data_IF_406223457726
#
_entry.id   IF_406223457726
#
_cell.length_a   1.000
_cell.length_b   1.000
_cell.length_c   1.000
_cell.angle_alpha   90.00
_cell.angle_beta   90.00
_cell.angle_gamma   90.00
#
_symmetry.space_group_name_H-M   'P 1'
#
loop_
_entity.id
_entity.type
_entity.pdbx_description
1 polymer ?
#
# COMPACT_ATOMS: atom_id res chain seq x y z
N UNK A 1 -75.89 8.06 -36.66
CA UNK A 1 -76.25 7.56 -35.55
C UNK A 1 -75.31 6.71 -35.06
N UNK A 2 -74.23 5.99 -34.25
CA UNK A 2 -73.29 7.52 -34.01
C UNK A 2 -71.84 7.02 -33.42
N UNK A 3 -70.74 7.68 -33.64
CA UNK A 3 -69.38 7.42 -32.98
C UNK A 3 -69.25 6.44 -31.90
N UNK A 4 -68.28 5.79 -30.88
CA UNK A 4 -66.88 5.73 -31.15
C UNK A 4 -65.95 4.55 -31.23
N UNK A 5 -64.76 3.81 -31.41
CA UNK A 5 -63.54 4.44 -31.42
C UNK A 5 -63.07 3.41 -32.13
N UNK A 6 -61.67 3.17 -32.81
CA UNK A 6 -60.82 2.97 -33.56
C UNK A 6 -59.48 2.59 -32.97
N UNK A 7 -58.96 1.63 -32.11
CA UNK A 7 -57.59 1.26 -31.94
C UNK A 7 -56.65 1.34 -33.13
N UNK A 8 -55.16 1.86 -32.92
CA UNK A 8 -54.33 2.31 -33.20
C UNK A 8 -52.94 0.65 -33.13
N UNK A 9 -53.26 0.30 -34.88
CA UNK A 9 -52.05 -0.45 -35.12
C UNK A 9 -50.78 0.52 -35.80
N UNK A 10 -49.60 -0.01 -35.20
CA UNK A 10 -48.33 0.88 -36.06
C UNK A 10 -47.09 -0.12 -36.66
N UNK A 11 -47.48 -0.06 -37.80
CA UNK A 11 -46.04 -1.20 -38.52
C UNK A 11 -45.30 -0.66 -39.42
N UNK A 12 -43.94 -0.80 -39.18
CA UNK A 12 -43.10 -0.99 -40.05
C UNK A 12 -42.28 -0.05 -40.63
N UNK A 13 -41.28 0.73 -40.39
CA UNK A 13 -39.70 1.14 -40.98
C UNK A 13 -39.89 2.07 -42.19
N UNK A 14 -38.42 2.08 -42.88
CA UNK A 14 -36.97 2.92 -42.55
C UNK A 14 -36.83 4.02 -42.65
N UNK A 15 -35.76 4.77 -42.18
CA UNK A 15 -34.79 5.27 -42.95
C UNK A 15 -33.58 5.80 -42.15
N UNK A 16 -32.32 6.30 -42.51
CA UNK A 16 -30.89 6.66 -42.03
C UNK A 16 -31.32 7.95 -42.04
N UNK A 17 -30.66 8.28 -40.99
CA UNK A 17 -29.87 10.03 -40.96
C UNK A 17 -28.58 9.98 -40.67
N UNK A 18 -27.17 10.47 -40.85
CA UNK A 18 -25.72 10.95 -41.17
C UNK A 18 -25.27 11.07 -39.59
N UNK A 19 -24.00 10.44 -40.06
CA UNK A 19 -22.58 10.95 -39.35
C UNK A 19 -22.21 11.95 -39.60
N UNK A 20 -22.03 12.72 -38.45
CA UNK A 20 -20.82 13.62 -38.53
C UNK A 20 -20.43 14.15 -37.20
N UNK A 21 -19.22 14.60 -36.78
CA UNK A 21 -18.67 15.53 -35.12
C UNK A 21 -19.10 15.00 -34.01
N UNK A 22 -18.37 13.62 -33.85
CA UNK A 22 -17.48 14.60 -32.63
C UNK A 22 -15.90 13.71 -32.31
N UNK A 23 -14.95 14.39 -32.31
CA UNK A 23 -13.43 15.04 -32.31
C UNK A 23 -12.77 13.49 -31.13
N UNK A 24 -11.89 13.32 -31.40
CA UNK A 24 -10.78 12.46 -30.87
C UNK A 24 -10.44 13.59 -29.79
N UNK A 25 -10.70 12.81 -28.85
CA UNK A 25 -9.71 12.99 -27.65
C UNK A 25 -9.11 12.45 -27.01
N UNK A 26 -8.25 11.25 -26.99
CA UNK A 26 -7.86 10.33 -26.33
C UNK A 26 -6.72 10.91 -25.33
N UNK A 27 -7.16 10.68 -24.10
CA UNK A 27 -6.37 11.81 -22.87
C UNK A 27 -6.54 9.97 -21.70
N UNK A 28 -5.27 10.22 -21.08
CA UNK A 28 -4.86 9.08 -19.98
C UNK A 28 -4.99 7.60 -20.21
N UNK A 29 -4.22 7.16 -19.97
CA UNK A 29 -4.29 5.89 -19.77
C UNK A 29 -3.97 5.70 -18.25
N UNK A 30 -4.94 5.65 -17.36
CA UNK A 30 -5.24 5.58 -16.16
C UNK A 30 -4.74 3.88 -16.02
N UNK A 31 -3.56 3.86 -15.71
CA UNK A 31 -3.07 2.23 -15.31
C UNK A 31 -3.94 1.79 -14.01
N UNK A 32 -4.73 0.82 -13.71
CA UNK A 32 -5.28 0.31 -12.86
C UNK A 32 -4.14 0.15 -12.21
N UNK A 33 -3.30 0.64 -11.31
CA UNK A 33 -2.90 0.22 -10.48
C UNK A 33 -3.71 -0.34 -9.29
N UNK A 34 -3.67 -1.79 -9.12
CA UNK A 34 -4.51 -2.72 -7.92
C UNK A 34 -3.15 -2.32 -6.91
N UNK A 35 -3.89 -1.46 -6.13
CA UNK A 35 -3.08 -1.35 -4.84
C UNK A 35 -3.76 -3.12 -3.77
N UNK A 36 -2.93 -2.96 -3.63
CA UNK A 36 -3.35 -4.35 -2.83
C UNK A 36 -3.12 -4.03 -0.90
N UNK A 37 -3.92 -2.92 -0.85
CA UNK A 37 -3.94 -2.65 0.50
C UNK A 37 -5.52 -2.06 0.56
N UNK A 38 -6.31 -2.15 2.03
CA UNK A 38 -6.95 -1.44 2.39
C UNK A 38 -7.15 -0.30 1.97
N UNK A 39 -8.23 0.52 2.09
CA UNK A 39 -8.67 2.03 1.96
C UNK A 39 -9.53 2.40 2.20
N UNK A 40 -10.64 1.53 3.01
CA UNK A 40 -11.95 1.83 3.52
C UNK A 40 -11.72 1.43 4.93
N UNK A 41 -12.97 1.55 5.93
CA UNK A 41 -12.77 1.10 7.38
C UNK A 41 -13.09 -0.47 7.40
N UNK A 42 -12.41 -1.21 8.54
CA UNK A 42 -12.06 -2.67 8.03
C UNK A 42 -13.18 -3.27 9.10
N UNK A 43 -13.53 -4.26 8.61
CA UNK A 43 -14.91 -5.55 8.66
C UNK A 43 -13.85 -6.87 9.32
N UNK A 44 -13.50 -6.83 10.67
CA UNK A 44 -12.47 -8.27 10.38
C UNK A 44 -13.34 -9.26 11.05
N UNK A 45 -12.87 -10.38 10.62
CA UNK A 45 -13.37 -11.82 10.87
C UNK A 45 -12.33 -12.82 11.33
N UNK A 46 -12.34 -12.67 13.12
CA UNK A 46 -11.60 -13.36 14.20
C UNK A 46 -12.29 -14.79 14.91
N UNK A 47 -11.60 -15.77 15.28
CA UNK A 47 -11.97 -17.09 15.80
C UNK A 47 -10.64 -17.86 15.85
N UNK A 48 -11.25 -19.27 15.91
CA UNK A 48 -10.07 -20.08 16.16
C UNK A 48 -9.91 -20.56 14.63
N UNK A 49 -9.05 -21.37 14.18
CA UNK A 49 -9.15 -22.45 12.70
C UNK A 49 -10.18 -22.90 13.12
N UNK A 50 -10.73 -23.70 11.88
CA UNK A 50 -12.25 -24.05 11.19
C UNK A 50 -12.96 -23.54 11.95
N UNK A 51 -13.21 -22.18 12.87
CA UNK A 51 -14.67 -21.98 13.04
C UNK A 51 -15.54 -21.04 12.22
N UNK A 52 -15.11 -21.34 10.70
CA UNK A 52 -16.05 -20.89 9.77
C UNK A 52 -15.78 -19.07 8.90
N UNK A 53 -14.75 -18.89 9.30
CA UNK A 53 -14.50 -17.27 9.04
C UNK A 53 -14.89 -16.97 7.59
N UNK A 54 -13.83 -18.08 6.81
CA UNK A 54 -13.97 -18.06 5.39
C UNK A 54 -15.30 -17.89 4.56
N UNK A 55 -16.28 -18.73 5.69
CA UNK A 55 -17.07 -19.04 4.87
C UNK A 55 -18.35 -18.05 5.20
N UNK A 56 -18.06 -17.38 6.21
CA UNK A 56 -18.72 -16.08 6.73
C UNK A 56 -18.76 -15.22 5.75
N UNK A 57 -17.32 -14.98 5.68
CA UNK A 57 -17.49 -14.01 4.70
C UNK A 57 -17.77 -14.08 3.58
N UNK A 58 -17.60 -14.87 2.82
CA UNK A 58 -18.26 -15.61 1.50
C UNK A 58 -19.44 -15.01 1.57
N UNK A 59 -20.59 -15.93 2.64
CA UNK A 59 -21.95 -15.52 2.76
C UNK A 59 -22.13 -13.85 2.84
N UNK A 60 -20.89 -12.84 3.29
CA UNK A 60 -21.35 -11.42 3.69
C UNK A 60 -21.12 -10.97 2.54
N UNK A 61 -20.62 -11.19 1.68
CA UNK A 61 -19.95 -11.13 0.14
C UNK A 61 -21.13 -11.23 -1.00
N UNK A 62 -21.94 -11.92 -0.46
CA UNK A 62 -23.41 -12.62 -1.33
C UNK A 62 -22.76 -13.74 -2.50
N UNK A 63 -22.38 -14.70 -1.82
CA UNK A 63 -21.81 -16.03 -2.68
C UNK A 63 -22.20 -16.62 -1.37
N UNK A 64 -22.52 -18.28 -2.39
CA UNK A 64 -22.69 -19.65 -1.85
C UNK A 64 -21.63 -20.21 -0.58
N UNK A 65 -21.37 -19.41 0.12
CA UNK A 65 -20.71 -20.19 1.37
C UNK A 65 -19.11 -20.47 1.10
N UNK A 66 -18.99 -21.50 0.10
CA UNK A 66 -17.81 -21.99 -0.76
C UNK A 66 -16.87 -21.11 -1.88
N UNK A 67 -18.37 -20.51 -2.64
CA UNK A 67 -18.58 -20.02 -3.97
C UNK A 67 -17.58 -18.37 -3.63
N UNK A 68 -16.80 -17.77 -2.95
CA UNK A 68 -16.23 -16.91 -2.70
C UNK A 68 -14.86 -16.26 -2.79
N UNK A 69 -14.25 -15.30 -2.67
CA UNK A 69 -13.55 -14.79 -2.74
C UNK A 69 -12.02 -15.67 -1.64
N UNK A 70 -12.70 -15.93 -0.65
CA UNK A 70 -12.56 -16.41 1.04
C UNK A 70 -11.94 -18.08 0.41
N UNK A 71 -10.88 -18.40 0.36
CA UNK A 71 -10.30 -20.02 0.31
C UNK A 71 -11.37 -20.69 1.73
N UNK A 72 -12.25 -22.11 1.17
CA UNK A 72 -12.59 -22.94 2.41
C UNK A 72 -12.02 -24.52 2.09
N UNK A 73 -11.58 -24.84 1.05
CA UNK A 73 -11.85 -26.43 0.64
C UNK A 73 -9.96 -26.61 1.00
N UNK A 74 -10.52 -27.41 2.30
CA UNK A 74 -9.53 -28.57 2.81
C UNK A 74 -8.70 -29.48 1.30
N UNK A 75 -8.29 -29.22 -0.34
CA UNK A 75 -7.81 -30.19 -0.86
C UNK A 75 -6.39 -30.45 -1.07
N UNK A 76 -5.93 -29.73 0.00
CA UNK A 76 -4.50 -30.10 0.64
C UNK A 76 -3.62 -30.50 1.63
N UNK A 77 -5.23 -31.49 1.85
CA UNK A 77 -4.58 -32.20 3.09
C UNK A 77 -4.89 -31.62 4.62
N UNK A 78 -5.06 -32.41 5.67
CA UNK A 78 -5.14 -31.89 7.25
C UNK A 78 -4.46 -31.19 7.90
N UNK A 79 -4.57 -29.28 7.15
CA UNK A 79 -4.33 -28.44 7.63
C UNK A 79 -4.88 -27.23 8.08
N UNK A 80 -4.90 -26.00 8.37
CA UNK A 80 -5.16 -24.84 7.97
C UNK A 80 -5.01 -24.36 6.34
N UNK A 81 -6.59 -24.05 5.88
CA UNK A 81 -6.87 -23.55 4.47
C UNK A 81 -5.90 -22.33 4.56
N UNK A 82 -6.14 -21.24 5.38
CA UNK A 82 -6.00 -19.84 5.24
C UNK A 82 -4.65 -19.49 6.14
N UNK A 83 -3.65 -19.01 5.42
CA UNK A 83 -2.36 -18.93 6.09
C UNK A 83 -1.87 -17.35 6.12
N UNK A 84 -2.47 -16.97 5.57
CA UNK A 84 -2.42 -14.73 5.37
C UNK A 84 -3.31 -14.20 5.62
N UNK A 85 -3.59 -12.84 5.46
CA UNK A 85 -5.14 -12.34 5.64
C UNK A 85 -5.44 -12.32 4.35
N UNK A 86 -6.91 -12.51 4.34
CA UNK A 86 -7.36 -12.21 2.09
C UNK A 86 -8.35 -11.02 2.94
N UNK A 87 -8.53 -9.77 1.91
CA UNK A 87 -9.25 -8.91 1.66
C UNK A 87 -9.98 -8.72 0.56
N UNK A 88 -10.95 -8.61 0.88
CA UNK A 88 -12.37 -7.87 -0.04
C UNK A 88 -13.03 -6.99 0.27
N UNK A 89 -13.56 -6.52 -0.72
CA UNK A 89 -14.43 -5.17 -0.64
C UNK A 89 -15.49 -5.32 -0.16
N UNK A 90 -16.62 -5.12 0.50
CA UNK A 90 -18.06 -4.91 1.04
C UNK A 90 -18.71 -3.54 0.66
N UNK A 91 -19.65 -3.57 -0.20
CA UNK A 91 -20.90 -2.38 0.22
C UNK A 91 -21.83 -3.06 1.26
N UNK A 92 -21.93 -1.92 2.19
CA UNK A 92 -23.51 -2.22 3.05
C UNK A 92 -23.68 -0.72 3.04
N UNK A 93 -25.35 -0.76 2.56
CA UNK A 93 -25.84 0.47 2.42
C UNK A 93 -25.32 1.21 1.98
N UNK A 94 -24.99 2.62 1.65
CA UNK A 94 -24.21 3.64 0.89
C UNK A 94 -22.31 3.49 1.27
N UNK A 95 -22.06 2.96 1.94
CA UNK A 95 -20.95 2.60 2.67
C UNK A 95 -20.29 1.16 2.15
N UNK A 96 -18.77 1.71 1.65
CA UNK A 96 -17.81 0.77 1.90
C UNK A 96 -16.73 0.08 2.43
N UNK A 97 -16.83 -1.10 2.53
CA UNK A 97 -15.67 -1.50 3.39
C UNK A 97 -14.59 -2.86 3.14
N UNK A 98 -13.52 -2.59 3.93
CA UNK A 98 -13.05 -3.88 3.38
C UNK A 98 -13.34 -4.79 4.17
N UNK A 99 -13.46 -6.07 4.01
CA UNK A 99 -13.79 -7.40 4.99
C UNK A 99 -12.57 -8.24 4.55
N UNK A 100 -11.89 -8.90 6.02
CA UNK A 100 -10.87 -9.24 6.05
C UNK A 100 -11.09 -10.75 7.01
N UNK A 101 -10.81 -11.62 5.79
CA UNK A 101 -10.53 -13.23 6.90
C UNK A 101 -9.22 -13.11 7.17
N UNK A 102 -9.10 -13.41 8.30
CA UNK A 102 -8.12 -13.93 8.80
C UNK A 102 -7.42 -15.54 8.94
N UNK A 103 -6.08 -15.49 9.30
CA UNK A 103 -6.01 -17.08 9.60
C UNK A 103 -6.34 -17.58 11.30
N UNK A 104 -6.24 -18.61 11.44
CA UNK A 104 -6.07 -19.12 13.22
C UNK A 104 -4.99 -17.79 13.77
N UNK A 105 -5.51 -17.05 14.63
CA UNK A 105 -4.66 -16.42 15.52
C UNK A 105 -4.30 -16.34 16.81
N UNK A 106 -5.74 -17.90 17.02
CA UNK A 106 -6.07 -18.26 18.32
C UNK A 106 -5.65 -19.16 19.28
N UNK A 107 -5.37 -20.16 18.33
CA UNK A 107 -5.37 -21.74 18.41
C UNK A 107 -4.94 -22.23 19.58
N UNK A 108 -3.97 -22.05 20.12
CA UNK A 108 -3.30 -22.15 21.60
C UNK A 108 -2.61 -20.68 22.03
N UNK A 109 -2.77 -20.93 23.31
CA UNK A 109 -1.79 -20.13 24.19
C UNK A 109 -0.43 -20.21 24.26
N UNK A 110 -0.01 -21.50 23.75
CA UNK A 110 1.48 -21.40 23.42
C UNK A 110 2.27 -20.95 21.84
N UNK A 111 1.07 -20.77 20.76
CA UNK A 111 1.33 -20.34 19.58
C UNK A 111 1.12 -18.81 19.56
N UNK A 112 1.03 -17.69 20.52
CA UNK A 112 0.83 -16.66 20.55
C UNK A 112 1.98 -16.01 20.70
N UNK A 113 3.23 -17.04 21.38
CA UNK A 113 4.65 -16.19 21.05
C UNK A 113 5.43 -16.63 20.56
N UNK A 114 4.96 -17.34 19.24
CA UNK A 114 5.53 -17.82 18.20
C UNK A 114 5.84 -16.87 17.01
N UNK A 115 7.31 -16.94 16.39
CA UNK A 115 7.37 -15.63 14.96
C UNK A 115 6.16 -15.57 13.97
N UNK A 116 5.65 -17.25 13.49
CA UNK A 116 4.37 -16.83 12.87
C UNK A 116 2.92 -16.48 13.12
N UNK A 117 2.76 -16.71 14.63
CA UNK A 117 1.46 -15.41 14.84
C UNK A 117 1.70 -14.42 15.12
N UNK A 118 2.98 -13.89 15.48
CA UNK A 118 3.10 -12.08 15.45
C UNK A 118 2.84 -11.45 14.23
N UNK A 119 3.61 -12.57 13.23
CA UNK A 119 3.52 -12.14 11.68
C UNK A 119 2.23 -12.16 11.16
N UNK A 120 1.01 -12.68 11.48
CA UNK A 120 -0.08 -12.90 11.74
C UNK A 120 -0.78 -11.78 11.94
N UNK A 121 -0.46 -11.44 13.29
CA UNK A 121 -1.30 -10.33 14.40
C UNK A 121 -0.43 -9.32 13.48
N UNK A 122 0.84 -8.85 13.19
CA UNK A 122 0.96 -7.56 12.68
C UNK A 122 0.44 -7.17 11.05
N UNK A 123 0.32 -8.66 10.61
CA UNK A 123 -0.24 -8.43 9.09
C UNK A 123 -1.52 -8.13 9.13
N UNK A 124 -2.23 -8.62 10.46
CA UNK A 124 -3.90 -8.18 10.63
C UNK A 124 -4.29 -6.56 11.14
N UNK A 125 -2.99 -5.78 11.79
CA UNK A 125 -2.58 -4.36 12.22
C UNK A 125 -2.57 -3.97 11.01
N UNK A 126 -1.89 -4.15 9.67
CA UNK A 126 -1.86 -3.68 8.85
C UNK A 126 -2.74 -3.18 7.95
N UNK A 127 -3.64 -4.15 7.76
CA UNK A 127 -5.38 -4.12 7.35
C UNK A 127 -6.09 -3.09 8.38
N UNK A 128 -5.97 -3.17 9.32
CA UNK A 128 -6.65 -2.49 10.11
C UNK A 128 -6.60 -0.90 10.25
N UNK A 129 -5.15 -0.60 9.48
CA UNK A 129 -4.70 1.07 9.41
C UNK A 129 -5.29 1.98 9.44
N UNK A 130 -6.25 1.91 8.35
CA UNK A 130 -8.01 3.01 8.13
C UNK A 130 -9.00 3.05 8.92
N UNK A 131 -8.81 2.02 10.07
CA UNK A 131 -9.50 2.04 11.02
C UNK A 131 -10.69 0.70 11.11
N UNK A 132 -11.39 0.68 12.22
CA UNK A 132 -11.69 -0.82 12.29
C UNK A 132 -13.32 -0.44 12.80
N UNK A 133 -13.96 -0.27 11.64
CA UNK A 133 -16.05 -0.56 11.88
C UNK A 133 -16.60 -1.24 12.24
N UNK A 134 -16.08 -3.06 12.88
CA UNK A 134 -16.42 -3.96 13.39
C UNK A 134 -15.59 -4.83 13.18
N UNK A 135 -15.78 -5.80 14.15
CA UNK A 135 -15.40 -7.52 14.55
C UNK A 135 -15.86 -8.33 14.90
N UNK A 136 -16.31 -9.52 13.51
CA UNK A 136 -16.91 -10.51 13.74
C UNK A 136 -16.60 -11.25 13.96
N UNK A 137 -16.86 -12.03 15.59
CA UNK A 137 -15.62 -13.02 16.50
C UNK A 137 -16.25 -14.29 16.01
N UNK A 138 -16.08 -15.25 15.23
CA UNK A 138 -16.49 -16.46 15.01
C UNK A 138 -16.44 -17.57 15.81
N UNK A 139 -17.58 -18.37 16.75
CA UNK A 139 -17.27 -19.00 17.70
C UNK A 139 -18.69 -20.44 17.08
N UNK A 140 -17.62 -21.15 16.81
CA UNK A 140 -18.06 -22.93 15.98
C UNK A 140 -18.70 -23.15 17.59
N UNK A 141 -20.34 -23.46 17.59
CA UNK A 141 -20.90 -23.68 18.74
C UNK A 141 -20.63 -24.96 19.60
N UNK A 142 -20.01 -25.63 18.98
CA UNK A 142 -19.92 -27.81 18.94
C UNK A 142 -18.47 -27.55 19.76
N UNK A 143 -17.80 -26.29 20.11
CA UNK A 143 -16.44 -26.25 20.65
C UNK A 143 -16.69 -25.70 22.10
N UNK A 144 -15.67 -26.15 22.92
CA UNK A 144 -15.62 -25.71 24.31
C UNK A 144 -13.84 -24.55 24.62
N UNK A 145 -14.44 -23.22 24.24
CA UNK A 145 -12.89 -22.71 24.29
C UNK A 145 -12.97 -21.48 25.72
N UNK A 146 -11.93 -21.21 25.83
CA UNK A 146 -11.98 -20.08 27.27
C UNK A 146 -11.71 -18.79 26.28
N UNK A 147 -13.11 -18.42 26.07
CA UNK A 147 -13.20 -16.75 25.54
C UNK A 147 -11.99 -15.66 26.48
N UNK A 148 -11.85 -16.17 27.59
CA UNK A 148 -11.43 -14.40 28.06
C UNK A 148 -10.46 -14.03 28.15
N UNK A 149 -8.91 -15.22 28.17
CA UNK A 149 -7.62 -15.18 27.32
C UNK A 149 -7.88 -14.41 25.82
N UNK A 150 -8.54 -14.87 25.00
CA UNK A 150 -8.77 -14.63 23.54
C UNK A 150 -9.69 -12.81 23.65
N UNK A 151 -10.28 -12.52 24.14
CA UNK A 151 -10.52 -11.61 24.20
C UNK A 151 -9.57 -10.41 25.45
N UNK A 152 -8.91 -10.32 25.92
CA UNK A 152 -7.95 -9.93 26.14
C UNK A 152 -6.51 -9.80 25.38
N UNK A 153 -6.41 -10.46 24.39
CA UNK A 153 -5.00 -11.21 23.31
C UNK A 153 -5.68 -10.03 21.77
N UNK A 154 -7.03 -9.69 21.59
CA UNK A 154 -7.76 -9.13 20.84
C UNK A 154 -7.43 -7.67 21.06
N UNK A 155 -7.65 -7.27 22.24
CA UNK A 155 -7.70 -5.90 22.94
C UNK A 155 -6.07 -5.58 23.19
N UNK A 156 -5.48 -6.01 23.45
CA UNK A 156 -3.49 -6.18 23.52
C UNK A 156 -3.22 -5.33 22.19
N UNK A 157 -3.73 -6.14 21.24
CA UNK A 157 -3.49 -5.51 19.67
C UNK A 157 -3.96 -4.75 18.68
N UNK A 158 -5.42 -5.52 18.99
CA UNK A 158 -6.06 -4.36 17.88
C UNK A 158 -6.96 -2.69 18.77
N UNK A 159 -6.76 -2.93 20.43
CA UNK A 159 -6.76 -1.97 21.46
C UNK A 159 -8.46 -2.17 22.59
N UNK A 160 -8.23 -1.21 23.34
CA UNK A 160 -8.95 -1.59 24.32
C UNK A 160 -10.73 -1.75 23.79
N UNK A 161 -10.89 -0.36 22.57
CA UNK A 161 -12.02 -0.60 22.45
C UNK A 161 -12.69 -1.29 21.22
N UNK A 162 -11.41 -2.69 20.96
CA UNK A 162 -12.03 -3.48 20.56
C UNK A 162 -13.24 -4.58 20.55
N UNK A 163 -14.00 -4.94 22.16
CA UNK A 163 -14.90 -5.34 22.70
C UNK A 163 -16.33 -4.68 21.62
N UNK A 164 -16.17 -3.07 22.23
CA UNK A 164 -17.50 -2.18 21.68
C UNK A 164 -17.83 -2.03 20.43
N UNK A 165 -16.90 -2.48 19.31
CA UNK A 165 -16.91 -2.70 18.12
C UNK A 165 -16.95 -4.45 17.83
N UNK A 166 -17.02 -5.14 18.46
CA UNK A 166 -17.39 -6.82 18.31
C UNK A 166 -18.72 -7.11 18.26
N UNK A 167 -18.95 -8.24 17.10
CA UNK A 167 -20.20 -9.03 17.24
C UNK A 167 -19.81 -10.24 17.01
N UNK A 168 -20.56 -11.03 18.20
CA UNK A 168 -20.49 -12.58 18.10
C UNK A 168 -21.39 -13.34 16.64
N UNK A 169 -21.02 -14.22 16.04
CA UNK A 169 -21.32 -14.68 15.05
C UNK A 169 -20.97 -16.32 15.24
N UNK A 170 -22.37 -17.15 15.41
CA UNK A 170 -22.43 -18.50 15.68
C UNK A 170 -22.39 -19.28 14.69
N UNK A 171 -21.79 -20.29 14.41
CA UNK A 171 -21.73 -21.65 13.62
C UNK A 171 -21.44 -22.37 13.79
N UNK A 172 -22.06 -23.74 12.58
CA UNK A 172 -22.46 -24.88 13.31
C UNK A 172 -23.81 -25.11 14.11
N UNK A 173 -24.74 -24.31 13.93
CA UNK A 173 -25.54 -24.55 14.62
C UNK A 173 -26.57 -25.77 14.30
N UNK A 174 -27.41 -26.28 14.40
CA UNK A 174 -28.55 -26.94 13.98
C UNK A 174 -29.44 -26.55 12.85
N UNK A 175 -29.93 -27.20 12.15
CA UNK A 175 -31.44 -26.57 11.56
C UNK A 175 -32.25 -25.68 11.85
N UNK A 176 -32.49 -25.97 13.17
CA UNK A 176 -34.11 -26.08 14.23
C UNK A 176 -33.37 -24.72 14.88
N UNK A 177 -32.17 -24.57 15.14
CA UNK A 177 -31.21 -23.28 15.65
C UNK A 177 -31.74 -22.00 14.74
N UNK A 178 -31.50 -22.08 14.01
CA UNK A 178 -31.08 -21.65 12.44
C UNK A 178 -32.03 -20.82 12.14
N UNK A 179 -33.16 -21.46 11.91
CA UNK A 179 -34.79 -21.14 11.25
C UNK A 179 -34.71 -20.34 12.62
N UNK A 180 -35.35 -20.88 13.41
CA UNK A 180 -35.94 -19.86 14.66
C UNK A 180 -34.75 -18.33 15.25
N UNK A 181 -33.42 -18.35 14.51
CA UNK A 181 -32.88 -17.77 15.07
C UNK A 181 -32.87 -17.15 16.81
N UNK A 182 -32.37 -18.78 17.22
CA UNK A 182 -32.18 -18.82 18.64
C UNK A 182 -31.06 -20.10 18.98
N UNK A 183 -29.98 -19.39 19.72
CA UNK A 183 -29.13 -20.66 20.57
C UNK A 183 -29.43 -21.03 21.74
N UNK A 184 -29.35 -22.75 21.48
CA UNK A 184 -29.65 -23.48 22.98
C UNK A 184 -28.15 -23.92 23.66
N UNK A 185 -28.59 -23.84 24.99
CA UNK A 185 -27.49 -24.32 25.89
C UNK A 185 -25.94 -23.90 25.67
N UNK A 186 -26.45 -22.32 25.48
CA UNK A 186 -24.92 -21.58 26.17
C UNK A 186 -24.69 -21.91 27.14
N UNK A 187 -23.18 -22.19 26.70
CA UNK A 187 -22.15 -22.45 28.42
C UNK A 187 -22.40 -21.04 28.85
N UNK A 188 -21.44 -20.74 30.20
CA UNK A 188 -20.74 -20.30 31.05
C UNK A 188 -20.13 -18.83 30.43
N UNK A 189 -18.98 -19.12 29.93
CA UNK A 189 -18.63 -18.46 29.09
C UNK A 189 -18.45 -17.85 27.70
N UNK A 190 -19.72 -18.77 27.25
CA UNK A 190 -20.59 -17.64 26.03
C UNK A 190 -20.84 -16.98 26.43
N UNK A 191 -22.20 -16.73 27.84
CA UNK A 191 -22.79 -16.07 28.23
C UNK A 191 -22.04 -14.41 28.87
N UNK A 192 -21.05 -15.13 29.24
CA UNK A 192 -20.03 -13.66 29.65
C UNK A 192 -19.01 -13.31 28.71
N UNK A 193 -19.02 -13.69 27.82
CA UNK A 193 -19.07 -13.10 25.91
C UNK A 193 -19.37 -12.24 25.14
N UNK A 194 -20.94 -12.87 25.09
CA UNK A 194 -21.79 -12.11 25.12
C UNK A 194 -22.35 -10.97 25.57
N UNK A 195 -22.43 -11.09 27.00
CA UNK A 195 -22.64 -9.84 27.93
C UNK A 195 -21.26 -8.54 27.36
N UNK A 196 -20.62 -9.36 27.64
CA UNK A 196 -18.87 -7.86 27.26
C UNK A 196 -18.95 -7.04 25.68
N UNK A 197 -19.91 -8.00 25.02
CA UNK A 197 -20.48 -7.16 23.83
C UNK A 197 -21.78 -6.62 23.62
N UNK A 198 -22.37 -6.26 24.33
CA UNK A 198 -23.79 -5.83 24.64
C UNK A 198 -24.58 -6.79 23.93
N UNK A 199 -24.25 -7.55 24.35
CA UNK A 199 -25.43 -8.88 23.26
C UNK A 199 -25.26 -8.88 21.61
N UNK A 200 -24.47 -8.47 21.41
CA UNK A 200 -24.62 -8.38 19.35
C UNK A 200 -24.13 -9.72 19.26
N UNK A 201 -25.14 -10.04 18.53
CA UNK A 201 -24.56 -11.70 17.93
C UNK A 201 -25.95 -12.20 17.04
N UNK A 202 -25.44 -13.22 15.66
CA UNK A 202 -26.12 -13.77 14.92
C UNK A 202 -25.31 -15.12 14.39
N UNK A 203 -26.17 -15.82 13.71
CA UNK A 203 -25.92 -16.57 13.01
C UNK A 203 -25.41 -17.31 11.81
N UNK A 204 -24.10 -17.78 11.52
CA UNK A 204 -23.74 -17.90 10.31
C UNK A 204 -24.55 -19.25 9.78
N UNK A 205 -25.19 -19.07 8.93
CA UNK A 205 -25.92 -20.71 7.86
C UNK A 205 -24.86 -21.79 7.21
N UNK A 206 -25.08 -22.50 7.65
CA UNK A 206 -24.19 -23.93 7.08
C UNK A 206 -24.74 -23.61 5.67
N UNK A 207 -23.91 -23.39 4.42
CA UNK A 207 -24.07 -24.06 3.25
C UNK A 207 -24.36 -25.40 2.57
N UNK A 208 -24.04 -26.46 4.09
CA UNK A 208 -24.46 -28.23 3.53
C UNK A 208 -26.44 -27.86 3.57
N UNK A 209 -26.93 -26.74 4.20
CA UNK A 209 -27.86 -26.85 4.70
C UNK A 209 -29.25 -26.29 4.37
N UNK A 210 -28.92 -25.18 3.82
CA UNK A 210 -29.14 -23.82 3.28
C UNK A 210 -28.46 -23.53 2.18
N UNK A 211 -29.29 -22.92 1.60
CA UNK A 211 -28.91 -22.98 -0.34
C UNK A 211 -28.74 -21.14 -0.12
N UNK A 212 -28.30 -20.31 -0.81
CA UNK A 212 -28.11 -19.04 -0.96
C UNK A 212 -28.92 -18.42 -0.95
N UNK A 213 -30.06 -18.37 -1.49
CA UNK A 213 -31.69 -18.34 -2.16
C UNK A 213 -32.75 -18.32 -0.95
N UNK A 214 -32.05 -19.08 0.21
CA UNK A 214 -33.57 -19.11 1.29
C UNK A 214 -33.72 -17.82 2.28
N UNK A 215 -34.58 -17.75 2.68
CA UNK A 215 -35.14 -16.58 3.37
C UNK A 215 -34.23 -16.99 5.00
N UNK A 216 -33.98 -17.90 5.06
CA UNK A 216 -32.79 -17.96 6.69
C UNK A 216 -31.72 -17.31 6.06
N UNK A 217 -31.11 -17.59 5.24
CA UNK A 217 -30.05 -17.13 4.60
C UNK A 217 -29.77 -15.66 4.79
N UNK A 218 -30.53 -14.91 3.68
CA UNK A 218 -30.81 -13.51 3.62
C UNK A 218 -31.24 -12.73 4.76
N UNK A 219 -32.19 -13.26 5.48
CA UNK A 219 -32.54 -12.82 7.02
C UNK A 219 -31.44 -12.91 7.78
N UNK A 220 -29.88 -13.61 8.11
CA UNK A 220 -29.36 -13.67 9.11
C UNK A 220 -28.27 -12.63 8.64
N UNK A 221 -28.11 -12.64 7.01
CA UNK A 221 -27.26 -11.87 6.06
C UNK A 221 -27.53 -9.83 6.37
N UNK A 222 -28.92 -10.40 6.16
CA UNK A 222 -29.35 -8.21 6.56
C UNK A 222 -29.39 -8.22 7.98
N UNK A 223 -29.65 -9.09 9.04
CA UNK A 223 -29.49 -8.97 10.32
C UNK A 223 -27.83 -8.89 10.31
N UNK A 224 -26.97 -9.55 10.09
CA UNK A 224 -25.38 -9.03 10.39
C UNK A 224 -24.93 -7.59 9.49
N UNK A 225 -25.68 -7.21 8.74
CA UNK A 225 -24.87 -6.08 8.21
C UNK A 225 -26.05 -5.08 8.69
N UNK A 226 -26.98 -5.24 9.27
CA UNK A 226 -27.66 -4.00 10.01
C UNK A 226 -26.39 -4.09 11.37
N UNK A 227 -26.29 -4.80 12.03
CA UNK A 227 -25.51 -4.74 13.15
C UNK A 227 -24.26 -4.22 13.29
N UNK A 228 -23.56 -4.14 11.83
CA UNK A 228 -22.18 -3.47 11.06
C UNK A 228 -21.96 -2.47 11.07
N UNK A 229 -23.29 -1.67 10.47
CA UNK A 229 -23.70 -0.33 10.22
C UNK A 229 -23.85 0.77 11.39
N UNK A 230 -25.22 -0.26 12.73
CA UNK A 230 -25.52 0.60 13.39
C UNK A 230 -24.03 1.16 14.62
N UNK A 231 -22.37 0.67 13.88
CA UNK A 231 -21.35 1.28 14.66
C UNK A 231 -21.42 3.01 13.76
N UNK A 232 -21.56 3.59 14.60
CA UNK A 232 -21.16 5.12 14.16
C UNK A 232 -20.02 5.52 13.01
N UNK A 233 -19.46 5.03 13.77
CA UNK A 233 -17.80 5.49 13.00
C UNK A 233 -16.78 4.36 13.42
N UNK A 234 -15.87 3.80 12.34
CA UNK A 234 -15.03 3.18 12.36
C UNK A 234 -13.96 3.62 14.03
N UNK A 235 -13.57 2.90 14.28
CA UNK A 235 -12.45 3.46 15.74
C UNK A 235 -10.96 2.89 15.30
N UNK A 236 -9.80 4.27 15.38
CA UNK A 236 -8.76 3.89 15.58
C UNK A 236 -7.73 3.66 16.82
N UNK A 237 -6.46 3.62 16.21
CA UNK A 237 -5.62 3.36 17.56
C UNK A 237 -4.00 4.23 17.04
N UNK A 238 -3.36 4.29 18.26
CA UNK A 238 -2.24 4.74 18.40
C UNK A 238 -1.19 3.92 17.00
N UNK A 239 -1.78 2.65 17.57
CA UNK A 239 -1.05 1.42 16.71
C UNK A 239 -0.88 2.08 14.82
N UNK A 240 -2.72 1.89 14.56
CA UNK A 240 -3.26 2.20 13.19
C UNK A 240 -3.17 3.34 12.66
N UNK A 241 -3.08 4.28 13.26
CA UNK A 241 -2.60 5.85 12.80
C UNK A 241 -1.15 5.84 12.39
N UNK A 242 0.16 5.21 12.99
CA UNK A 242 1.18 5.24 12.64
C UNK A 242 1.63 4.37 11.59
N UNK A 243 1.15 3.46 11.28
CA UNK A 243 0.85 1.80 10.11
C UNK A 243 0.56 3.14 9.35
N UNK A 244 -0.62 3.40 9.12
CA UNK A 244 -1.27 4.70 8.31
C UNK A 244 -0.30 6.17 7.78
N UNK A 245 0.36 6.44 8.72
CA UNK A 245 1.48 7.35 8.61
C UNK A 245 2.37 7.22 8.10
N UNK A 246 3.13 5.80 7.97
CA UNK A 246 4.09 5.29 7.73
C UNK A 246 3.62 5.00 6.20
N UNK A 247 3.12 4.40 5.67
CA UNK A 247 2.45 4.17 4.64
C UNK A 247 1.94 5.57 3.80
N UNK A 248 1.68 6.54 4.31
CA UNK A 248 1.43 7.43 3.10
C UNK A 248 2.55 8.60 3.08
N UNK A 249 3.81 8.17 4.10
CA UNK A 249 5.06 8.93 3.57
C UNK A 249 5.58 8.21 2.31
N UNK A 250 5.48 6.61 2.50
CA UNK A 250 6.59 5.39 1.45
C UNK A 250 5.60 5.63 0.60
N UNK A 251 4.52 6.07 0.60
CA UNK A 251 3.81 6.27 -1.00
C UNK A 251 4.14 7.41 -1.41
N UNK A 252 4.32 8.66 -0.78
CA UNK A 252 4.99 9.72 -1.57
C UNK A 252 6.44 9.95 -2.23
N UNK A 253 7.03 8.60 -0.76
CA UNK A 253 8.43 8.37 -1.11
C UNK A 253 8.58 7.73 -2.59
N UNK A 254 8.11 6.20 -2.49
CA UNK A 254 7.65 6.16 -4.08
C UNK A 254 6.87 7.05 -5.48
N UNK A 255 6.26 7.67 -5.20
CA UNK A 255 5.96 8.51 -5.94
C UNK A 255 6.65 9.69 -6.23
N UNK A 256 7.60 10.29 -5.69
CA UNK A 256 8.30 10.72 -6.10
C UNK A 256 9.76 10.37 -6.73
N UNK A 257 9.87 9.17 -6.02
CA UNK A 257 11.34 8.21 -6.89
C UNK A 257 10.72 8.29 -8.13
N UNK A 258 9.26 7.92 -8.33
CA UNK A 258 9.31 7.87 -10.19
C UNK A 258 9.55 9.18 -11.16
N UNK A 259 9.00 10.26 -10.28
CA UNK A 259 9.06 11.67 -11.07
C UNK A 259 10.57 12.44 -11.07
N UNK A 260 11.23 11.60 -9.81
CA UNK A 260 13.06 12.40 -10.01
C UNK A 260 13.98 12.13 -10.74
N UNK A 261 14.35 11.99 -12.05
CA UNK A 261 15.28 11.52 -13.01
C UNK A 261 15.92 12.53 -13.58
N UNK A 262 17.27 12.17 -14.02
CA UNK A 262 18.05 12.64 -14.77
C UNK A 262 17.65 12.59 -16.68
N UNK A 263 18.43 13.13 -17.51
CA UNK A 263 18.52 13.10 -18.61
C UNK A 263 19.30 12.14 -19.49
N UNK A 264 19.85 11.04 -20.55
CA UNK A 264 20.62 9.85 -19.90
C UNK A 264 22.17 9.86 -20.12
N UNK A 265 22.09 11.15 -20.56
CA UNK A 265 23.47 11.83 -21.29
C UNK A 265 23.97 12.84 -20.43
N UNK A 266 23.32 13.48 -19.53
CA UNK A 266 23.39 13.96 -17.99
C UNK A 266 24.97 13.78 -17.58
N UNK A 267 26.54 14.43 -17.42
CA UNK A 267 27.95 13.85 -17.13
C UNK A 267 27.85 13.45 -15.76
N UNK A 268 28.53 12.35 -15.56
CA UNK A 268 29.10 12.37 -13.92
C UNK A 268 30.82 12.05 -14.33
N UNK A 269 31.02 12.50 -12.79
CA UNK A 269 32.54 12.10 -12.90
C UNK A 269 33.14 10.66 -12.12
N UNK A 270 33.70 10.02 -12.79
CA UNK A 270 33.89 8.61 -11.81
C UNK A 270 35.15 8.55 -10.84
N UNK A 271 35.22 7.77 -10.04
CA UNK A 271 36.67 7.98 -9.11
C UNK A 271 38.18 7.82 -9.73
N UNK A 272 37.80 7.39 -10.83
CA UNK A 272 39.16 7.09 -11.81
C UNK A 272 38.85 8.01 -12.82
N UNK A 273 38.24 9.24 -12.45
CA UNK A 273 38.54 10.62 -13.26
C UNK A 273 38.03 10.56 -14.52
N UNK A 274 37.29 9.85 -15.19
CA UNK A 274 36.65 9.72 -16.10
C UNK A 274 35.31 10.22 -15.76
N UNK A 275 34.89 11.14 -16.89
CA UNK A 275 33.35 11.97 -17.17
C UNK A 275 32.88 10.93 -18.39
N UNK A 276 31.75 10.20 -17.63
CA UNK A 276 30.91 9.16 -18.38
C UNK A 276 29.11 9.73 -18.27
N UNK A 277 28.60 9.23 -19.45
CA UNK A 277 27.27 9.81 -19.38
C UNK A 277 26.02 8.90 -18.16
N UNK A 278 25.50 9.44 -17.87
CA UNK A 278 24.77 8.93 -16.60
C UNK A 278 24.01 7.49 -17.33
N UNK A 279 23.92 6.98 -18.47
CA UNK A 279 23.38 5.52 -18.79
C UNK A 279 24.38 4.90 -18.73
N UNK A 280 25.40 4.72 -19.15
CA UNK A 280 26.84 4.09 -18.63
C UNK A 280 27.59 4.37 -17.65
N UNK A 281 26.86 4.55 -16.39
CA UNK A 281 27.47 4.28 -15.21
C UNK A 281 26.20 2.60 -14.64
N UNK A 282 26.83 1.67 -13.66
CA UNK A 282 25.99 0.65 -13.30
C UNK A 282 26.63 0.77 -12.16
N UNK A 283 25.57 -0.26 -11.15
CA UNK A 283 25.59 -0.83 -9.61
C UNK A 283 27.21 -1.14 -9.70
N UNK A 284 28.35 -0.48 -8.28
CA UNK A 284 29.11 -0.82 -7.79
C UNK A 284 30.29 0.36 -8.42
N UNK A 285 29.55 1.27 -9.45
CA UNK A 285 30.39 2.43 -9.87
C UNK A 285 30.46 3.38 -8.79
N UNK A 286 31.69 3.88 -8.41
CA UNK A 286 32.26 5.05 -7.26
C UNK A 286 32.07 6.32 -8.21
N UNK A 287 31.12 7.15 -7.95
CA UNK A 287 30.64 8.64 -8.69
C UNK A 287 30.91 9.64 -7.83
N UNK A 288 30.94 10.63 -8.45
CA UNK A 288 31.45 12.44 -7.24
C UNK A 288 29.99 12.51 -7.16
N UNK A 289 30.38 12.93 -5.84
CA UNK A 289 29.25 12.93 -4.61
C UNK A 289 29.23 14.63 -4.12
N UNK A 290 29.85 15.22 -4.76
CA UNK A 290 30.05 16.70 -3.92
C UNK A 290 31.85 17.10 -3.80
N UNK A 291 32.43 18.15 -2.92
CA UNK A 291 33.50 18.08 -2.79
C UNK A 291 33.39 18.54 -1.11
N UNK A 292 34.76 18.17 -0.01
CA UNK A 292 35.14 18.57 1.00
C UNK A 292 36.37 19.04 1.14
N UNK A 293 36.35 20.39 1.97
CA UNK A 293 37.74 20.67 1.94
C UNK A 293 38.76 21.04 1.17
N UNK A 294 38.53 21.16 -0.17
CA UNK A 294 39.25 20.65 -1.40
C UNK A 294 39.57 19.43 -1.87
N UNK A 295 38.78 18.59 -1.96
CA UNK A 295 39.10 17.23 -1.86
C UNK A 295 37.05 16.28 -2.19
N UNK A 296 37.19 16.16 -3.74
CA UNK A 296 36.23 15.54 -4.19
C UNK A 296 35.76 14.12 -3.53
N UNK A 297 34.52 14.19 -2.78
CA UNK A 297 33.97 13.13 -2.46
C UNK A 297 33.25 11.89 -3.17
N UNK A 298 33.62 11.05 -3.41
CA UNK A 298 33.24 9.47 -4.30
C UNK A 298 32.50 8.37 -3.21
N UNK A 299 31.42 8.24 -3.54
CA UNK A 299 30.37 7.02 -3.14
C UNK A 299 29.85 5.98 -4.44
N UNK A 300 29.79 5.00 -3.76
CA UNK A 300 29.31 3.94 -4.75
C UNK A 300 27.94 3.92 -5.10
N UNK A 301 27.72 4.35 -6.38
CA UNK A 301 26.29 3.59 -6.55
C UNK A 301 25.82 2.51 -6.38
N UNK A 302 24.71 2.28 -5.32
CA UNK A 302 24.32 0.92 -5.05
C UNK A 302 23.15 0.63 -5.86
N UNK A 303 22.22 1.61 -6.14
CA UNK A 303 20.79 1.03 -7.33
C UNK A 303 20.62 2.42 -7.73
N UNK A 304 20.47 1.90 -9.33
CA UNK A 304 19.57 2.19 -10.34
C UNK A 304 17.82 2.40 -10.29
N UNK A 305 17.13 3.07 -9.75
CA UNK A 305 16.15 2.70 -9.63
C UNK A 305 14.58 2.95 -10.47
N UNK A 306 15.07 3.89 -11.77
CA UNK A 306 14.62 4.05 -12.47
C UNK A 306 15.41 3.95 -13.63
N UNK A 307 14.75 3.80 -14.95
CA UNK A 307 15.19 3.52 -16.20
C UNK A 307 14.47 3.24 -17.41
N UNK A 308 14.67 4.10 -18.56
CA UNK A 308 14.04 3.81 -20.09
C UNK A 308 14.65 4.72 -20.60
N UNK A 309 14.86 4.14 -21.73
CA UNK A 309 15.36 5.09 -22.95
C UNK A 309 14.42 5.57 -24.20
N UNK A 310 13.06 5.17 -24.10
CA UNK A 310 12.26 5.26 -25.19
C UNK A 310 11.35 6.22 -24.87
N UNK A 311 10.74 6.73 -23.74
CA UNK A 311 9.80 7.47 -22.92
C UNK A 311 9.90 8.77 -22.80
N UNK A 312 9.13 9.85 -23.83
CA UNK A 312 9.25 10.56 -23.80
C UNK A 312 9.13 11.52 -22.60
N UNK A 313 9.89 12.07 -22.07
CA UNK A 313 9.64 12.71 -20.75
C UNK A 313 10.38 14.41 -20.61
N UNK A 314 9.47 15.16 -19.80
CA UNK A 314 9.42 16.83 -19.46
C UNK A 314 10.54 16.97 -18.53
N UNK A 315 11.58 18.15 -18.94
CA UNK A 315 12.97 18.13 -18.05
C UNK A 315 13.00 19.75 -18.21
N UNK A 316 13.36 20.31 -16.92
CA UNK A 316 13.70 21.18 -16.54
C UNK A 316 14.41 21.62 -16.70
N UNK A 317 15.52 22.80 -17.40
CA UNK A 317 17.11 23.18 -18.53
C UNK A 317 17.18 24.29 -17.26
N UNK A 318 17.74 24.12 -16.50
CA UNK A 318 18.26 24.90 -15.20
C UNK A 318 20.07 25.63 -15.82
N UNK A 319 19.58 26.98 -17.07
CA UNK A 319 20.99 27.30 -17.37
C UNK A 319 21.99 28.30 -16.61
N UNK A 320 23.23 28.64 -16.39
CA UNK A 320 24.15 29.53 -15.29
C UNK A 320 24.82 29.51 -16.02
N UNK A 321 26.03 30.73 -16.12
CA UNK A 321 27.12 30.93 -16.07
C UNK A 321 28.16 30.98 -14.88
N UNK A 322 29.39 30.12 -15.12
CA UNK A 322 30.20 29.82 -13.87
C UNK A 322 30.99 30.81 -14.02
N UNK A 323 31.85 31.14 -12.97
CA UNK A 323 32.54 32.08 -12.50
C UNK A 323 34.04 32.37 -13.65
N UNK A 324 34.17 31.55 -14.21
CA UNK A 324 35.64 31.49 -15.31
C UNK A 324 34.68 31.96 -16.83
N UNK A 325 33.41 32.46 -16.73
CA UNK A 325 32.69 32.43 -17.99
C UNK A 325 31.82 31.71 -18.92
N UNK A 326 32.22 30.29 -18.27
CA UNK A 326 31.60 29.16 -19.18
C UNK A 326 29.79 28.99 -18.69
N UNK A 327 28.92 29.36 -20.07
CA UNK A 327 28.30 29.08 -19.78
C UNK A 327 27.62 27.32 -19.84
N UNK A 328 26.65 27.06 -18.77
CA UNK A 328 26.62 25.51 -18.72
C UNK A 328 25.05 25.40 -18.39
N UNK A 329 24.09 23.88 -18.59
CA UNK A 329 22.99 23.86 -18.08
C UNK A 329 22.79 22.40 -17.75
N UNK A 330 22.07 22.15 -16.69
CA UNK A 330 21.48 20.99 -16.25
C UNK A 330 20.10 20.78 -16.66
N UNK A 331 19.64 19.23 -17.10
CA UNK A 331 18.48 18.51 -17.67
C UNK A 331 17.61 17.70 -16.36
N UNK A 332 16.82 18.13 -15.74
CA UNK A 332 16.25 16.95 -14.91
C UNK A 332 14.92 17.51 -14.41
N UNK A 333 14.36 16.36 -14.47
CA UNK A 333 12.75 16.41 -14.12
C UNK A 333 12.50 17.20 -12.91
N UNK A 334 10.76 17.95 -13.06
CA UNK A 334 10.45 19.16 -12.24
C UNK A 334 10.66 18.72 -11.00
N UNK A 335 10.03 17.46 -10.34
CA UNK A 335 10.15 17.21 -8.66
C UNK A 335 11.88 16.41 -8.71
N UNK A 336 12.83 16.67 -9.36
CA UNK A 336 14.36 16.11 -8.77
C UNK A 336 14.88 17.35 -8.14
N UNK A 337 15.34 16.84 -6.75
CA UNK A 337 15.88 17.69 -5.88
C UNK A 337 17.46 18.04 -6.53
N UNK A 338 17.15 18.82 -5.83
CA UNK A 338 19.27 20.18 -6.41
C UNK A 338 19.09 20.96 -5.56
N UNK A 339 20.72 21.09 -4.59
CA UNK A 339 21.01 22.27 -3.90
C UNK A 339 20.69 23.30 -4.18
N UNK A 340 19.84 24.03 -3.74
CA UNK A 340 19.26 25.87 -3.93
C UNK A 340 19.70 26.26 -2.68
N UNK A 341 19.81 27.47 -2.59
CA UNK A 341 19.91 28.27 -1.43
C UNK A 341 20.04 28.18 0.25
N UNK A 342 21.36 26.82 -0.12
CA UNK A 342 21.82 26.54 1.35
C UNK A 342 21.48 25.02 1.58
N UNK A 343 19.59 24.81 1.09
CA UNK A 343 18.65 23.58 1.31
C UNK A 343 18.85 22.73 -0.40
N UNK A 344 18.02 21.59 0.06
CA UNK A 344 17.64 20.70 -0.87
C UNK A 344 16.55 21.14 -0.92
N UNK A 345 15.99 21.57 -2.53
CA UNK A 345 15.10 21.60 -2.96
C UNK A 345 14.46 21.12 -4.22
N UNK A 346 12.85 21.37 -4.72
CA UNK A 346 12.49 20.72 -6.39
C UNK A 346 12.90 21.46 -7.18
N UNK A 347 13.49 21.06 -8.47
CA UNK A 347 13.89 21.86 -9.46
C UNK A 347 12.77 22.96 -10.09
N UNK A 348 11.68 22.42 -9.87
CA UNK A 348 10.37 23.41 -10.04
C UNK A 348 10.74 24.73 -9.34
N UNK A 349 10.97 24.88 -7.85
CA UNK A 349 10.97 25.86 -7.68
C UNK A 349 12.38 26.62 -7.38
N UNK A 350 12.99 26.33 -8.56
CA UNK A 350 13.89 27.75 -8.91
C UNK A 350 13.38 28.57 -9.77
N UNK A 351 13.91 29.92 -9.04
CA UNK A 351 13.39 31.67 -9.46
C UNK A 351 14.79 31.67 -10.58
N UNK A 352 14.99 31.94 -11.64
CA UNK A 352 15.79 32.82 -12.10
C UNK A 352 16.13 33.85 -11.63
N UNK A 353 17.34 33.94 -11.57
CA UNK A 353 18.20 35.40 -10.67
C UNK A 353 18.02 35.68 -9.32
N UNK A 354 17.26 34.80 -9.15
CA UNK A 354 16.83 34.41 -7.55
C UNK A 354 17.67 33.17 -6.39
N UNK A 355 17.62 32.29 -7.41
CA UNK A 355 18.15 31.02 -6.67
C UNK A 355 19.81 30.96 -7.46
N UNK A 356 20.45 30.10 -5.85
CA UNK A 356 21.67 30.02 -6.19
C UNK A 356 22.17 28.33 -5.85
N UNK A 357 22.56 27.57 -7.02
CA UNK A 357 22.49 26.35 -6.93
C UNK A 357 24.32 26.03 -6.38
N UNK A 358 24.92 25.06 -6.09
CA UNK A 358 25.93 24.74 -5.80
C UNK A 358 26.81 23.96 -7.30
N UNK A 359 27.68 24.50 -7.49
CA UNK A 359 28.46 23.74 -8.54
C UNK A 359 30.03 23.42 -8.66
N UNK A 360 30.69 22.38 -8.95
CA UNK A 360 31.86 21.62 -8.61
C UNK A 360 32.83 22.30 -9.66
N UNK A 361 33.61 23.33 -9.53
CA UNK A 361 34.70 23.58 -10.30
C UNK A 361 35.94 23.46 -9.66
N UNK A 362 36.33 22.56 -10.41
CA UNK A 362 37.45 21.61 -10.04
C UNK A 362 37.92 20.93 -8.78
N UNK A 363 37.59 21.56 -7.68
CA UNK A 363 37.54 20.45 -6.58
C UNK A 363 36.61 21.16 -4.86
N UNK A 364 36.22 22.52 -5.63
CA UNK A 364 35.17 23.15 -4.82
C UNK A 364 34.11 23.58 -5.00
N UNK A 365 33.02 23.38 -4.23
CA UNK A 365 32.03 23.71 -4.36
C UNK A 365 31.81 25.33 -4.53
N UNK A 366 31.42 26.12 -5.45
CA UNK A 366 31.23 27.21 -5.70
C UNK A 366 29.53 27.48 -5.77
N UNK A 367 28.69 28.30 -5.08
CA UNK A 367 27.54 29.01 -5.31
C UNK A 367 27.28 30.30 -6.72
N UNK A 368 26.65 29.34 -7.72
CA UNK A 368 26.37 30.24 -8.78
C UNK A 368 25.10 30.39 -8.65
N UNK A 369 24.73 31.94 -9.24
CA UNK A 369 23.01 32.07 -9.58
C UNK A 369 22.46 31.58 -10.94
N UNK A 370 21.58 30.93 -10.92
CA UNK A 370 20.56 30.69 -12.19
C UNK A 370 20.04 31.74 -13.11
N UNK A 371 20.43 31.48 -14.00
CA UNK A 371 20.43 32.77 -15.30
C UNK A 371 18.69 32.58 -15.73
N UNK A 372 18.21 30.99 -16.13
CA UNK A 372 17.25 30.71 -16.74
C UNK A 372 16.47 29.58 -16.32
N UNK A 373 15.37 29.24 -16.75
CA UNK A 373 14.89 27.98 -16.58
C UNK A 373 14.12 27.97 -17.59
N UNK A 374 14.05 26.83 -18.35
CA UNK A 374 12.98 26.44 -19.32
C UNK A 374 12.80 25.04 -19.29
N UNK A 375 11.33 24.58 -19.95
CA UNK A 375 10.94 23.31 -20.25
C UNK A 375 11.64 22.65 -21.70
N UNK A 376 11.94 21.18 -21.74
CA UNK A 376 13.00 20.60 -22.90
C UNK A 376 11.90 19.33 -22.64
N UNK A 377 11.52 18.75 -24.05
CA UNK A 377 11.47 17.10 -23.70
C UNK A 377 12.26 16.39 -24.38
N UNK A 378 12.52 15.31 -23.60
CA UNK A 378 13.96 14.46 -24.15
C UNK A 378 13.56 13.10 -24.07
N UNK A 379 13.60 12.05 -24.73
CA UNK A 379 13.53 10.57 -25.14
C UNK A 379 14.80 9.91 -23.40
N UNK A 380 14.55 9.33 -23.15
CA UNK A 380 14.42 8.75 -21.91
C UNK A 380 15.23 9.37 -20.78
N UNK A 381 14.90 8.78 -19.40
CA UNK A 381 15.63 8.72 -18.19
C UNK A 381 16.40 7.95 -17.10
N UNK A 382 16.96 8.59 -16.41
CA UNK A 382 17.46 7.53 -15.23
C UNK A 382 17.51 8.25 -14.08
N UNK A 383 17.55 7.37 -12.94
CA UNK A 383 17.44 7.75 -11.18
C UNK A 383 18.52 6.71 -11.09
N UNK A 384 19.71 7.33 -10.51
CA UNK A 384 20.65 6.65 -9.78
C UNK A 384 20.92 6.80 -8.33
N UNK A 385 20.88 6.22 -7.35
CA UNK A 385 21.60 6.22 -5.93
C UNK A 385 22.48 6.14 -5.58
N UNK A 386 23.37 6.72 -5.00
CA UNK A 386 24.46 6.86 -4.46
C UNK A 386 24.56 6.50 -2.78
N UNK A 387 25.12 5.98 -1.84
CA UNK A 387 25.69 5.41 -0.56
C UNK A 387 25.80 7.19 0.40
N UNK A 388 25.96 8.45 -0.89
CA UNK A 388 25.78 9.67 -0.22
C UNK A 388 24.78 10.04 0.06
N UNK A 389 23.80 9.98 -0.48
CA UNK A 389 22.71 10.47 -0.58
C UNK A 389 22.43 11.78 -1.51
N UNK A 390 23.70 12.01 -2.66
CA UNK A 390 24.12 13.10 -2.81
C UNK A 390 25.04 12.49 -4.79
N UNK A 391 24.82 13.46 -5.57
CA UNK A 391 25.65 12.94 -7.33
C UNK A 391 25.99 14.52 -7.48
N UNK A 392 26.92 13.99 -8.31
CA UNK A 392 27.48 15.46 -8.97
C UNK A 392 26.57 15.52 -10.46
N UNK A 393 25.73 15.92 -11.28
CA UNK A 393 25.04 15.79 -12.37
C UNK A 393 25.56 17.23 -13.33
N UNK A 394 26.43 17.18 -13.98
CA UNK A 394 27.08 18.00 -14.94
C UNK A 394 27.43 18.61 -14.26
N UNK A 395 28.01 18.54 -13.23
CA UNK A 395 28.77 19.52 -12.18
C UNK A 395 28.33 20.28 -10.90
N UNK A 396 26.56 20.14 -11.59
CA UNK A 396 25.71 20.30 -9.97
C UNK A 396 25.32 19.49 -9.43
N UNK A 397 25.43 19.78 -7.40
CA UNK A 397 25.37 19.16 -6.56
C UNK A 397 23.38 19.09 -6.83
N UNK A 398 23.13 17.69 -6.88
CA UNK A 398 22.25 17.37 -6.72
C UNK A 398 21.76 15.73 -5.54
N UNK A 399 20.65 16.28 -5.13
CA UNK A 399 20.02 15.14 -4.34
C UNK A 399 19.83 13.66 -5.16
N UNK A 400 20.79 12.71 -4.86
CA UNK A 400 20.03 11.82 -5.72
C UNK A 400 18.55 10.86 -4.45
N UNK A 401 18.42 11.10 -3.64
CA UNK A 401 17.22 11.09 -2.98
C UNK A 401 16.16 11.56 -3.21
N UNK A 402 14.65 11.21 -3.80
CA UNK A 402 13.60 11.91 -4.59
C UNK A 402 12.84 12.57 -3.15
N UNK A 403 13.73 12.92 -1.90
CA UNK A 403 12.59 13.84 -1.12
C UNK A 403 13.26 14.30 -0.44
N UNK A 404 12.69 16.44 -0.20
CA UNK A 404 13.29 16.97 0.33
C UNK A 404 13.62 17.13 2.08
N UNK A 405 14.68 17.29 2.62
CA UNK A 405 14.35 17.50 4.29
C UNK A 405 13.02 18.58 4.73
N UNK A 406 13.18 17.99 5.93
CA UNK A 406 13.64 17.74 7.36
C UNK A 406 14.31 16.23 7.45
N UNK A 407 13.85 15.11 6.35
CA UNK A 407 14.02 13.95 6.33
C UNK A 407 14.83 12.95 5.96
N UNK A 408 15.73 13.65 5.70
CA UNK A 408 17.31 12.95 4.98
C UNK A 408 18.16 11.90 5.76
N UNK A 409 17.84 12.00 7.25
CA UNK A 409 18.22 11.70 7.99
C UNK A 409 17.18 10.11 8.28
N UNK A 410 16.15 10.26 8.40
CA UNK A 410 14.75 9.08 8.57
C UNK A 410 14.74 8.47 7.42
N UNK A 411 14.87 9.08 6.09
CA UNK A 411 15.59 8.08 4.55
C UNK A 411 16.73 7.31 4.95
N UNK A 412 17.50 8.03 5.14
CA UNK A 412 18.90 7.18 5.62
C UNK A 412 18.89 5.96 6.35
N UNK A 413 17.79 5.80 7.51
CA UNK A 413 17.40 5.24 8.06
C UNK A 413 16.30 4.36 7.63
N UNK A 414 15.53 4.75 6.88
CA UNK A 414 14.28 3.49 5.80
C UNK A 414 15.12 2.91 4.44
N UNK A 415 16.40 4.11 4.47
CA UNK A 415 16.92 2.99 3.07
C UNK A 415 18.26 2.36 3.65
N UNK A 416 18.80 2.26 5.26
CA UNK A 416 19.72 1.40 5.84
C UNK A 416 19.55 0.12 5.12
N UNK A 417 17.98 -0.68 5.21
CA UNK A 417 17.85 -2.19 4.71
C UNK A 417 18.42 -1.82 3.37
N UNK A 418 18.47 -1.18 2.41
CA UNK A 418 18.91 -1.06 1.47
C UNK A 418 20.90 -1.00 1.38
N UNK A 419 21.33 -0.74 1.67
CA UNK A 419 22.52 -0.26 2.01
C UNK A 419 23.04 -1.47 2.23
N UNK A 420 22.44 -1.80 3.44
CA UNK A 420 23.29 -3.60 3.51
C UNK A 420 22.87 -4.48 3.18
N UNK A 421 21.67 -4.51 2.51
CA UNK A 421 21.01 -5.58 1.26
C UNK A 421 22.27 -5.87 0.12
N UNK A 422 22.22 -4.34 -0.52
CA UNK A 422 23.31 -4.17 -1.59
C UNK A 422 25.00 -4.52 -1.15
N UNK A 423 25.04 -4.89 0.01
CA UNK A 423 26.69 -5.50 0.59
C UNK A 423 26.38 -6.93 0.30
N UNK A 424 25.14 -7.35 0.46
CA UNK A 424 25.76 -8.90 1.01
C UNK A 424 24.77 -9.51 -0.47
N UNK A 425 24.26 -8.58 -0.89
CA UNK A 425 24.04 -9.66 -2.76
C UNK A 425 24.22 -8.40 -3.75
N UNK A 426 25.05 -8.52 -4.97
CA UNK A 426 25.53 -7.70 -5.78
C UNK A 426 24.15 -7.40 -6.63
N UNK A 427 23.55 -6.70 -6.62
CA UNK A 427 22.26 -6.25 -7.24
C UNK A 427 23.16 -5.78 -8.37
N UNK A 428 22.85 -7.08 -9.76
CA UNK A 428 22.75 -6.90 -10.98
C UNK A 428 22.11 -5.87 -11.89
N UNK A 429 22.33 -5.63 -13.17
CA UNK A 429 22.01 -4.61 -13.61
C UNK A 429 20.84 -4.81 -14.70
N UNK A 430 19.58 -3.79 -14.48
CA UNK A 430 18.43 -4.14 -14.58
C UNK A 430 17.67 -4.06 -16.18
N UNK A 431 16.72 -4.29 -16.19
CA UNK A 431 16.06 -4.72 -17.70
C UNK A 431 15.39 -3.80 -18.20
N UNK A 432 15.39 -3.14 -18.96
CA UNK A 432 14.74 -1.83 -19.75
C UNK A 432 12.96 -1.91 -19.28
N UNK A 433 12.46 -0.88 -19.17
CA UNK A 433 11.23 -0.78 -19.00
C UNK A 433 10.22 -1.44 -17.46
N UNK A 434 11.17 -1.41 -16.54
CA UNK A 434 10.32 -1.96 -15.41
C UNK A 434 10.50 -0.76 -14.12
N UNK A 435 10.38 -1.27 -13.08
CA UNK A 435 10.90 -1.05 -11.92
C UNK A 435 11.81 -1.75 -11.57
N UNK A 436 12.74 -1.55 -10.54
CA UNK A 436 14.23 -1.85 -10.65
C UNK A 436 13.82 -3.42 -9.56
N UNK A 437 14.04 -4.56 -10.14
CA UNK A 437 13.39 -6.02 -8.96
C UNK A 437 13.97 -5.64 -7.59
N UNK A 438 14.74 -4.75 -7.05
CA UNK A 438 14.33 -4.41 -5.96
C UNK A 438 13.82 -3.24 -5.49
N UNK A 439 13.32 -2.55 -6.17
CA UNK A 439 12.10 -1.54 -5.63
C UNK A 439 11.27 -2.70 -6.21
N UNK A 440 10.38 -3.48 -6.40
CA UNK A 440 9.58 -4.32 -6.37
C UNK A 440 9.80 -5.62 -5.68
N UNK A 441 11.08 -6.08 -5.09
CA UNK A 441 10.83 -6.72 -4.13
C UNK A 441 11.07 -5.85 -2.67
N UNK A 442 10.70 -4.43 -2.83
CA UNK A 442 10.63 -3.56 -1.48
C UNK A 442 9.07 -3.61 -1.55
N UNK A 443 8.12 -2.97 -2.88
CA UNK A 443 6.74 -3.63 -2.87
C UNK A 443 6.21 -5.15 -2.29
N UNK A 444 7.39 -6.20 -2.86
CA UNK A 444 6.37 -7.45 -2.48
C UNK A 444 6.84 -7.78 -0.85
N UNK A 445 8.31 -7.17 -0.67
CA UNK A 445 8.71 -7.56 1.05
C UNK A 445 8.40 -6.44 2.09
N UNK A 446 7.61 -5.50 1.35
CA UNK A 446 6.69 -4.55 1.91
C UNK A 446 5.41 -5.06 1.81
N UNK A 447 4.91 -6.07 0.98
CA UNK A 447 3.73 -6.93 1.26
C UNK A 447 4.22 -7.98 2.54
N UNK A 448 5.42 -8.23 3.00
CA UNK A 448 5.46 -8.86 3.90
C UNK A 448 6.59 -7.60 5.37
N UNK A 449 6.12 -7.06 5.61
CA UNK A 449 6.74 -6.60 7.12
C UNK A 449 6.39 -7.28 8.20
N UNK A 450 6.80 -8.36 8.29
CA UNK A 450 7.40 -9.24 9.15
C UNK A 450 8.92 -8.62 10.05
N UNK A 451 9.78 -8.82 9.77
CA UNK A 451 11.23 -8.15 10.08
C UNK A 451 10.96 -7.33 10.85
N UNK A 452 10.22 -5.89 11.59
CA UNK A 452 10.38 -5.15 12.03
C UNK A 452 10.13 -6.01 14.01
N UNK A 453 9.99 -6.89 14.27
CA UNK A 453 10.05 -7.13 15.84
C UNK A 453 11.25 -7.14 16.53
N UNK A 454 12.30 -6.73 15.92
CA UNK A 454 13.88 -6.85 16.72
C UNK A 454 13.63 -5.69 17.45
N UNK A 455 13.10 -4.74 17.58
CA UNK A 455 13.06 -3.83 18.67
C UNK A 455 12.42 -3.29 20.10
N UNK A 456 11.03 -4.83 20.07
CA UNK A 456 10.17 -4.45 21.48
C UNK A 456 10.53 -5.31 22.06
N UNK A 457 11.47 -5.30 22.74
CA UNK A 457 12.35 -6.36 24.08
C UNK A 457 11.64 -5.51 25.38
N UNK A 458 10.37 -4.42 25.13
CA UNK A 458 10.94 -3.71 26.11
C UNK A 458 9.51 -3.47 27.00
N UNK A 459 8.04 -4.44 26.56
CA UNK A 459 6.88 -3.62 26.76
C UNK A 459 6.34 -4.43 27.10
N UNK A 460 6.88 -5.79 28.04
CA UNK A 460 6.60 -6.77 28.85
C UNK A 460 7.20 -7.33 30.08
N UNK A 461 6.80 -6.14 31.18
CA UNK A 461 7.28 -6.73 32.53
C UNK A 461 6.30 -6.87 33.94
#
# INVERSE_FOLDING_TARGET
MTQTDNNSQIIKTPLVVDNSANESIADDSTINISVTGTRYPVIVLLGHTSSGKSTLGNWLLGNHGYGGPFENDSSSGPGPVTTQCQPASIKINDRIFDLIDTPGVFDTDADIRSEETLEKIADLIYHCSYGVQAIIFVVDITQRQPFKNTMKIIQGFLGEAALDHMIVAFTHTTKDQTERDQILNLTREMKELLSSVNNRWFISPNPDIFREDSDVVIKNMVKAKLMIDEFQSAYTTATFNKVRDAEDKRAEALRVARYSCFKLDTKVLLENKKVVPMSSVRVGDRVCCGAINGKLKFSEVYLIAHYNSESMTEFLKVEFTTPDGIKSSLLLTPEHHIFINNNFDYAKNICPYSSKIQVLIGTQLVQVQVENVSTEYHKGYIAIFTRAGTIMADNILCSCYAMCPPYQNVIHSLLYPLQIFSVFKKLTNYEEGKIHPYLEFLKNRYENINGLFSKTRLLIK
#
